data_IF_761303725161
#
_entry.id   IF_761303725161
#
_cell.length_a   1.000
_cell.length_b   1.000
_cell.length_c   1.000
_cell.angle_alpha   90.00
_cell.angle_beta   90.00
_cell.angle_gamma   90.00
#
_symmetry.space_group_name_H-M   'P 1'
#
loop_
_entity.id
_entity.type
_entity.pdbx_description
1 polymer ?
#
# COMPACT_ATOMS: atom_id res chain seq x y z
N UNK A 1 9.18 -12.15 -7.63
CA UNK A 1 8.37 -11.59 -6.66
C UNK A 1 8.87 -12.29 -5.16
N UNK A 2 8.86 -11.85 -4.68
CA UNK A 2 9.33 -12.37 -3.03
C UNK A 2 8.74 -13.33 -2.58
N UNK A 3 9.23 -14.48 -2.52
CA UNK A 3 8.30 -15.77 -1.96
C UNK A 3 7.34 -15.23 -0.40
N UNK A 4 8.06 -14.56 0.02
CA UNK A 4 7.37 -14.46 1.59
C UNK A 4 6.44 -12.98 1.64
N UNK A 5 6.16 -12.63 0.68
CA UNK A 5 4.66 -11.27 0.90
C UNK A 5 3.70 -12.30 -0.25
N UNK A 6 2.43 -12.25 0.24
CA UNK A 6 1.46 -13.23 -0.14
C UNK A 6 0.97 -11.94 -1.12
N UNK A 7 0.17 -12.12 -2.18
CA UNK A 7 -0.62 -11.60 -3.25
C UNK A 7 -1.76 -11.30 -3.09
N UNK A 8 -2.91 -10.88 -3.53
CA UNK A 8 -4.12 -10.53 -3.86
C UNK A 8 -4.34 -9.12 -4.43
N UNK A 9 -5.56 -9.68 -5.28
CA UNK A 9 -6.20 -8.32 -6.37
C UNK A 9 -6.97 -7.60 -5.37
N UNK A 10 -6.64 -5.73 -6.09
CA UNK A 10 -7.66 -4.86 -5.54
C UNK A 10 -8.54 -5.10 -5.36
N UNK A 11 -9.62 -6.09 -5.98
CA UNK A 11 -10.81 -6.28 -5.77
C UNK A 11 -11.30 -7.05 -4.65
N UNK A 12 -10.52 -8.23 -4.12
CA UNK A 12 -10.46 -8.60 -3.09
C UNK A 12 -9.88 -7.68 -2.29
N UNK A 13 -8.99 -6.78 -1.72
CA UNK A 13 -8.49 -5.83 -1.08
C UNK A 13 -9.60 -5.01 -0.92
N UNK A 14 -10.20 -4.21 -1.63
CA UNK A 14 -11.11 -3.46 -1.74
C UNK A 14 -12.62 -4.30 -0.47
N UNK A 15 -12.61 -5.59 -0.35
CA UNK A 15 -14.19 -6.04 0.19
C UNK A 15 -13.51 -6.00 1.86
N UNK A 16 -12.81 -5.87 2.30
CA UNK A 16 -12.13 -6.07 3.22
C UNK A 16 -12.48 -4.35 4.49
N UNK A 17 -12.79 -5.12 5.52
CA UNK A 17 -13.67 -3.75 6.69
C UNK A 17 -12.02 -3.86 6.96
N UNK A 18 -11.90 -2.35 7.60
CA UNK A 18 -11.10 -1.21 8.76
C UNK A 18 -10.01 -3.05 9.51
N UNK A 19 -11.13 -3.58 10.05
CA UNK A 19 -10.40 -4.11 11.45
C UNK A 19 -10.13 -5.63 10.80
N UNK A 20 -10.52 -5.83 9.47
CA UNK A 20 -9.94 -6.88 8.41
C UNK A 20 -8.77 -7.08 7.93
N UNK A 21 -7.81 -5.76 7.77
CA UNK A 21 -7.24 -5.47 7.18
C UNK A 21 -5.96 -5.45 8.06
N UNK A 22 -6.07 -5.42 9.45
CA UNK A 22 -5.43 -5.31 10.34
C UNK A 22 -4.82 -6.33 11.01
N UNK A 23 -5.52 -7.86 10.77
CA UNK A 23 -5.50 -8.96 10.63
C UNK A 23 -4.60 -9.61 9.34
N UNK A 24 -4.25 -9.30 8.48
CA UNK A 24 -3.96 -9.21 7.56
C UNK A 24 -2.52 -8.96 7.48
N UNK A 25 -1.42 -10.31 6.92
CA UNK A 25 0.09 -10.32 6.76
C UNK A 25 -0.07 -9.08 5.78
N UNK A 26 1.38 -8.40 5.39
CA UNK A 26 1.37 -7.48 4.56
C UNK A 26 1.55 -8.15 3.38
N UNK A 27 1.18 -7.74 2.35
CA UNK A 27 0.37 -8.13 1.40
C UNK A 27 0.76 -7.18 -0.29
N UNK A 28 1.05 -7.88 -1.20
CA UNK A 28 0.80 -6.78 -2.69
C UNK A 28 -0.37 -7.10 -3.16
N UNK A 29 -0.95 -5.83 -3.61
CA UNK A 29 -2.04 -5.25 -3.83
C UNK A 29 -2.17 -5.51 -5.64
N UNK A 30 -2.07 -6.05 -6.10
CA UNK A 30 -2.18 -6.22 -7.86
C UNK A 30 -3.79 -5.97 -8.65
N UNK A 31 -3.37 -5.66 -9.83
CA UNK A 31 -4.73 -5.59 -10.38
C UNK A 31 -4.22 -6.32 -12.08
N UNK A 32 -5.43 -6.79 -12.84
CA UNK A 32 -5.13 -7.44 -14.08
C UNK A 32 -3.60 -8.26 -14.21
N UNK A 33 -3.10 -8.87 -12.64
CA UNK A 33 -1.74 -8.92 -12.81
C UNK A 33 -0.48 -8.11 -13.21
N UNK A 34 -0.53 -6.94 -12.61
CA UNK A 34 0.28 -5.90 -12.64
C UNK A 34 0.25 -6.11 -11.42
N UNK A 35 1.33 -5.46 -10.56
CA UNK A 35 1.59 -4.94 -9.42
C UNK A 35 1.18 -2.68 -9.34
N UNK A 36 0.48 -2.84 -8.25
CA UNK A 36 -0.24 -1.52 -8.03
C UNK A 36 1.06 -1.16 -6.64
N UNK A 37 0.92 -1.87 -5.31
CA UNK A 37 1.04 -1.09 -4.25
C UNK A 37 1.94 -2.41 -3.23
N UNK A 38 1.95 -2.43 -2.58
CA UNK A 38 2.15 -2.94 -1.13
C UNK A 38 1.97 -2.70 0.01
N UNK A 39 1.37 -3.10 0.73
CA UNK A 39 0.55 -2.65 2.00
C UNK A 39 1.45 -3.42 3.05
N UNK A 40 1.76 -2.48 3.72
CA UNK A 40 2.79 -2.77 5.34
C UNK A 40 1.83 -2.59 6.06
N UNK A 41 1.49 -4.13 6.91
CA UNK A 41 0.50 -4.13 7.81
C UNK A 41 1.65 -4.57 9.25
N UNK A 42 1.78 -4.19 9.90
CA UNK A 42 2.96 -4.35 10.87
C UNK A 42 2.50 -5.17 12.09
N UNK A 43 3.30 -6.29 12.62
CA UNK A 43 2.29 -7.13 13.67
C UNK A 43 3.71 -6.94 14.71
N UNK A 44 3.45 -6.87 16.13
CA UNK A 44 4.31 -7.01 16.91
C UNK A 44 4.03 -6.17 18.04
N UNK A 45 5.22 -6.09 19.00
CA UNK A 45 5.11 -4.84 20.17
C UNK A 45 5.40 -3.85 19.39
N UNK A 46 4.56 -2.78 20.55
CA UNK A 46 4.59 -1.38 20.21
C UNK A 46 6.03 -0.37 19.82
N UNK A 47 7.16 -0.52 19.53
CA UNK A 47 8.57 -0.59 19.26
C UNK A 47 8.43 -1.29 17.83
N UNK A 48 8.65 -2.21 17.45
CA UNK A 48 8.21 -3.04 15.92
C UNK A 48 7.40 -2.78 15.41
N UNK A 49 6.23 -2.04 15.68
CA UNK A 49 4.99 -1.65 14.75
C UNK A 49 5.56 -0.28 14.33
N UNK A 50 6.17 0.85 15.83
CA UNK A 50 6.82 2.47 15.16
C UNK A 50 7.86 2.03 14.23
N UNK A 51 9.01 1.25 14.85
CA UNK A 51 9.80 1.13 13.50
C UNK A 51 9.26 1.08 12.26
N UNK A 52 8.80 0.18 12.04
CA UNK A 52 8.37 -0.42 10.87
C UNK A 52 7.48 0.52 10.27
N UNK A 53 6.34 1.97 10.98
CA UNK A 53 6.16 2.62 10.41
C UNK A 53 6.83 3.78 9.76
N UNK A 54 8.03 4.00 10.47
CA UNK A 54 9.09 5.43 10.38
C UNK A 54 9.67 4.98 9.34
N UNK A 55 9.91 3.68 9.22
CA UNK A 55 10.98 3.78 7.89
C UNK A 55 9.72 2.97 6.60
N UNK A 56 8.49 3.01 7.02
CA UNK A 56 7.68 3.25 5.50
C UNK A 56 7.13 4.60 5.22
N UNK A 57 7.11 5.48 6.14
CA UNK A 57 6.93 6.75 5.93
C UNK A 57 7.99 7.74 4.86
N UNK A 58 9.59 7.44 5.54
CA UNK A 58 10.67 7.43 5.09
C UNK A 58 10.93 7.33 3.29
N UNK A 59 10.40 5.94 3.24
CA UNK A 59 10.38 5.53 1.88
C UNK A 59 8.85 5.97 1.05
N UNK A 60 8.20 6.06 1.77
CA UNK A 60 7.28 7.07 1.06
C UNK A 60 7.56 8.42 0.42
N UNK A 61 8.52 8.91 1.48
CA UNK A 61 8.54 10.13 1.21
C UNK A 61 9.65 10.39 0.26
N UNK A 62 10.57 9.76 0.17
CA UNK A 62 11.47 9.03 -0.87
C UNK A 62 10.85 9.03 -2.30
N UNK A 63 9.78 8.08 -2.54
CA UNK A 63 9.13 7.75 -3.47
C UNK A 63 8.63 9.00 -3.96
N UNK A 64 7.71 9.75 -3.00
CA UNK A 64 7.04 11.22 -3.59
C UNK A 64 8.00 12.06 -3.94
N UNK A 65 9.54 12.16 -3.66
CA UNK A 65 10.19 13.28 -4.53
C UNK A 65 10.60 12.97 -5.64
N UNK A 66 10.42 11.35 -5.98
CA UNK A 66 10.67 11.08 -7.52
C UNK A 66 9.69 11.17 -8.29
N UNK A 67 9.16 11.66 -7.53
CA UNK A 67 7.55 11.91 -8.84
C UNK A 67 5.94 11.64 -8.19
N UNK A 68 5.03 11.79 -9.01
CA UNK A 68 3.39 11.09 -8.79
C UNK A 68 2.88 12.82 -8.41
N UNK A 69 1.52 12.30 -8.56
CA UNK A 69 0.49 13.17 -8.46
C UNK A 69 -0.27 13.09 -7.12
N UNK A 70 -0.65 14.10 -6.74
CA UNK A 70 -1.62 14.25 -5.61
C UNK A 70 -3.26 14.08 -6.39
N UNK A 71 -4.07 13.16 -5.34
CA UNK A 71 -5.22 12.90 -5.99
C UNK A 71 -5.76 13.68 -6.44
N UNK A 72 -6.20 15.30 -6.35
CA UNK A 72 -6.76 15.90 -7.06
C UNK A 72 -5.86 16.26 -8.26
N UNK A 73 -4.78 15.97 -8.82
CA UNK A 73 -4.03 16.29 -9.77
C UNK A 73 -4.69 14.99 -10.69
N UNK A 74 -4.38 13.71 -10.04
CA UNK A 74 -5.37 12.91 -11.03
C UNK A 74 -6.34 12.53 -11.07
N UNK A 75 -7.60 13.29 -10.71
CA UNK A 75 -8.95 13.61 -10.80
C UNK A 75 -9.00 14.45 -12.00
N UNK A 76 -8.44 15.58 -11.27
CA UNK A 76 -8.87 16.57 -12.30
C UNK A 76 -8.10 16.39 -14.05
N UNK A 77 -6.86 15.47 -13.40
CA UNK A 77 -6.59 15.15 -14.84
C UNK A 77 -7.19 14.60 -15.90
N UNK A 78 -7.69 13.58 -15.28
CA UNK A 78 -9.23 12.39 -15.53
C UNK A 78 -10.39 12.93 -16.28
N UNK A 79 -11.10 14.04 -15.77
CA UNK A 79 -11.82 15.47 -16.09
C UNK A 79 -12.09 15.79 -17.77
N UNK A 80 -10.51 15.98 -18.31
CA UNK A 80 -9.48 16.47 -19.73
C UNK A 80 -9.30 15.78 -20.62
N UNK A 81 -10.36 14.88 -20.83
CA UNK A 81 -10.47 13.73 -22.08
C UNK A 81 -11.73 12.98 -22.96
#
# INVERSE_FOLDING_TARGET
>A
MSEFIPSITLTEFKRLKAFEIKELKSVEVTSDGEHLFTAIIPHGDTHSTDFVKVNAEELGLTANLSGGKDLEEVINGLVRV
#
